data_IF_110858908134
#
_entry.id   IF_110858908134
#
_cell.length_a   1.000
_cell.length_b   1.000
_cell.length_c   1.000
_cell.angle_alpha   90.00
_cell.angle_beta   90.00
_cell.angle_gamma   90.00
#
_symmetry.space_group_name_H-M   'P 1'
#
loop_
_entity.id
_entity.type
_entity.pdbx_description
1 polymer ?
#
# COMPACT_ATOMS: atom_id res chain seq x y z
N UNK A 1 22.15 -35.03 -33.83
CA UNK A 1 22.40 -34.81 -32.61
C UNK A 1 21.31 -32.92 -32.30
N UNK A 2 20.48 -32.35 -33.06
CA UNK A 2 19.93 -31.63 -32.83
C UNK A 2 18.37 -31.47 -31.49
N UNK A 3 18.10 -32.56 -31.19
CA UNK A 3 16.38 -32.42 -29.99
C UNK A 3 17.33 -31.87 -28.66
N UNK A 4 18.12 -32.34 -28.20
CA UNK A 4 18.50 -32.44 -26.42
C UNK A 4 18.70 -30.45 -26.54
N UNK A 5 19.37 -29.68 -27.33
CA UNK A 5 19.98 -28.75 -27.32
C UNK A 5 18.18 -28.12 -26.86
N UNK A 6 17.27 -28.17 -27.90
CA UNK A 6 16.02 -27.52 -27.46
C UNK A 6 15.51 -27.58 -26.34
N UNK A 7 15.84 -28.85 -25.88
CA UNK A 7 15.07 -28.91 -24.43
C UNK A 7 15.64 -28.48 -23.53
N UNK A 8 17.32 -27.94 -23.32
CA UNK A 8 18.32 -27.57 -22.34
C UNK A 8 17.72 -26.01 -22.66
N UNK A 9 17.77 -25.40 -23.56
CA UNK A 9 17.37 -24.06 -23.66
C UNK A 9 16.32 -24.22 -23.02
N UNK A 10 15.22 -24.29 -23.78
CA UNK A 10 13.67 -24.20 -23.10
C UNK A 10 13.67 -24.39 -21.56
N UNK A 11 14.34 -25.46 -21.00
CA UNK A 11 14.70 -24.93 -19.79
C UNK A 11 15.48 -24.03 -18.69
N UNK A 12 16.27 -23.43 -19.89
CA UNK A 12 17.27 -22.13 -18.66
C UNK A 12 16.26 -21.00 -18.93
N UNK A 13 15.49 -21.44 -20.13
CA UNK A 13 14.33 -19.79 -20.93
C UNK A 13 13.43 -19.89 -19.18
N UNK A 14 13.13 -20.92 -18.98
CA UNK A 14 11.63 -21.04 -18.29
C UNK A 14 12.36 -21.14 -16.79
N UNK A 15 13.68 -21.47 -16.63
CA UNK A 15 13.94 -21.11 -15.01
C UNK A 15 14.47 -19.86 -14.78
N UNK A 16 14.72 -19.29 -16.19
CA UNK A 16 14.95 -17.29 -16.21
C UNK A 16 13.82 -16.89 -15.58
N UNK A 17 12.31 -17.26 -16.30
CA UNK A 17 11.54 -16.48 -16.11
C UNK A 17 10.92 -16.65 -14.52
N UNK A 18 11.47 -18.02 -13.99
CA UNK A 18 11.01 -18.03 -12.47
C UNK A 18 11.95 -16.81 -11.61
N UNK A 19 13.09 -16.41 -11.79
CA UNK A 19 13.88 -16.15 -11.54
C UNK A 19 13.58 -14.31 -11.23
N UNK A 20 12.71 -13.84 -12.14
CA UNK A 20 12.14 -12.64 -12.44
C UNK A 20 10.50 -12.52 -12.07
N UNK A 21 10.53 -13.53 -11.22
CA UNK A 21 9.16 -13.52 -10.54
C UNK A 21 9.23 -13.58 -9.07
N UNK A 22 10.52 -13.78 -8.86
CA UNK A 22 10.23 -13.79 -7.04
C UNK A 22 10.88 -12.66 -6.31
N UNK A 23 10.96 -11.30 -6.74
CA UNK A 23 11.37 -9.68 -6.97
C UNK A 23 9.99 -9.05 -6.68
N UNK A 24 8.60 -9.60 -6.48
CA UNK A 24 7.39 -8.34 -6.63
C UNK A 24 7.40 -8.20 -5.33
N UNK A 25 7.53 -6.79 -5.49
CA UNK A 25 7.39 -5.94 -3.66
C UNK A 25 6.00 -5.81 -3.69
N UNK A 26 5.53 -6.10 -2.13
CA UNK A 26 4.32 -6.52 -1.86
C UNK A 26 4.03 -5.13 -0.93
N UNK A 27 2.62 -3.86 -1.24
CA UNK A 27 2.23 -3.02 -0.38
C UNK A 27 1.42 -3.80 0.41
N UNK A 28 1.25 -3.13 1.80
CA UNK A 28 0.00 -3.65 3.10
C UNK A 28 -0.63 -2.30 2.60
N UNK A 29 -2.10 -2.44 2.18
CA UNK A 29 -3.03 -1.24 1.88
C UNK A 29 -4.07 -1.31 2.85
N UNK A 30 -4.70 -0.18 3.77
CA UNK A 30 -6.25 -0.43 4.17
C UNK A 30 -6.92 0.34 3.50
N UNK A 31 -8.42 -0.43 3.38
CA UNK A 31 -9.48 0.09 2.67
C UNK A 31 -10.62 0.05 3.95
N UNK A 32 -11.42 1.50 3.63
CA UNK A 32 -12.59 2.28 4.89
C UNK A 32 -13.47 3.05 3.57
N UNK A 33 -14.69 1.95 4.06
CA UNK A 33 -15.87 3.27 3.04
C UNK A 33 -17.15 3.37 4.35
N UNK A 34 -17.59 4.33 4.09
CA UNK A 34 -19.06 4.31 4.58
C UNK A 34 -19.53 4.89 3.50
N UNK A 35 -20.96 4.06 3.19
CA UNK A 35 -21.86 4.30 2.35
C UNK A 35 -23.37 4.61 3.14
N UNK A 36 -24.41 5.59 2.89
CA UNK A 36 -25.46 5.75 3.30
C UNK A 36 -26.31 5.17 2.65
N UNK A 37 -26.54 4.00 3.58
CA UNK A 37 -27.91 3.26 3.40
C UNK A 37 -28.84 3.56 2.55
N UNK A 38 -29.35 3.00 1.57
CA UNK A 38 -30.60 3.29 0.38
C UNK A 38 -30.14 4.16 -0.77
N UNK A 39 -29.29 4.70 -0.40
CA UNK A 39 -28.75 5.70 -1.32
C UNK A 39 -28.74 5.06 -2.52
N UNK A 40 -29.39 5.77 -4.03
CA UNK A 40 -28.78 4.77 -5.14
C UNK A 40 -28.56 6.09 -6.01
N UNK A 41 -27.21 5.39 -6.53
CA UNK A 41 -25.95 6.47 -6.97
C UNK A 41 -26.57 6.05 -8.52
N UNK A 42 -26.47 7.53 -9.02
CA UNK A 42 -26.78 7.60 -10.60
C UNK A 42 -25.70 8.01 -11.39
N UNK A 43 -25.49 7.17 -11.84
CA UNK A 43 -24.26 6.72 -13.16
C UNK A 43 -24.25 7.90 -14.19
N UNK A 44 -25.79 8.65 -14.25
CA UNK A 44 -25.68 10.05 -15.41
C UNK A 44 -25.71 11.02 -14.55
N UNK A 45 -25.28 11.19 -13.56
CA UNK A 45 -25.22 11.98 -12.65
C UNK A 45 -24.33 13.10 -13.08
N UNK A 46 -24.02 14.66 -13.03
CA UNK A 46 -22.95 15.43 -13.25
C UNK A 46 -22.86 15.07 -11.88
N UNK A 47 -20.78 14.55 -12.28
CA UNK A 47 -20.28 14.69 -10.38
C UNK A 47 -18.80 15.87 -10.87
N UNK A 48 -18.64 16.31 -9.77
CA UNK A 48 -17.75 16.76 -10.08
C UNK A 48 -16.60 16.89 -8.97
N UNK A 49 -15.01 16.71 -9.38
CA UNK A 49 -14.46 16.18 -8.02
C UNK A 49 -14.04 17.50 -8.17
N UNK A 50 -13.79 18.13 -6.72
CA UNK A 50 -13.42 18.94 -6.19
C UNK A 50 -12.13 18.16 -5.15
N UNK A 51 -11.20 19.34 -4.76
CA UNK A 51 -9.79 19.35 -4.26
C UNK A 51 -9.36 20.90 -4.26
N UNK A 52 -8.49 21.04 -2.71
CA UNK A 52 -8.67 22.42 -2.25
C UNK A 52 -7.31 22.76 -3.61
N UNK A 53 -7.49 24.14 -3.77
CA UNK A 53 -6.29 24.57 -5.37
C UNK A 53 -5.10 24.89 -4.24
N UNK A 54 -5.17 24.74 -3.16
CA UNK A 54 -3.36 25.11 -2.31
C UNK A 54 -3.09 23.48 -2.35
N UNK A 55 -3.79 22.28 -2.73
CA UNK A 55 -3.08 20.88 -2.33
C UNK A 55 -2.35 20.77 -4.22
N UNK A 56 -1.34 21.00 -4.45
CA UNK A 56 -0.80 20.63 -5.58
C UNK A 56 -0.64 19.00 -5.80
N UNK A 57 -0.82 18.17 -4.74
CA UNK A 57 -0.83 17.13 -5.03
C UNK A 57 -2.16 16.31 -5.10
N UNK A 58 -3.01 16.90 -4.43
CA UNK A 58 -4.38 16.38 -5.35
C UNK A 58 -4.41 16.87 -6.53
N UNK A 59 -4.38 17.88 -6.66
CA UNK A 59 -4.81 18.78 -7.90
C UNK A 59 -4.16 18.10 -9.19
N UNK A 60 -2.65 17.61 -9.21
CA UNK A 60 -1.96 16.74 -10.12
C UNK A 60 -2.62 15.47 -10.42
N UNK A 61 -3.34 14.68 -9.30
CA UNK A 61 -4.34 13.41 -10.04
C UNK A 61 -5.42 13.55 -9.73
N UNK A 62 -5.84 15.04 -10.33
CA UNK A 62 -7.51 15.07 -10.79
C UNK A 62 -8.09 14.31 -11.59
N UNK A 63 -7.23 14.52 -12.59
CA UNK A 63 -7.69 13.70 -14.08
C UNK A 63 -7.70 11.64 -13.73
N UNK A 64 -7.00 11.67 -12.84
CA UNK A 64 -6.62 10.02 -12.45
C UNK A 64 -7.85 9.55 -11.62
N UNK A 65 -8.33 10.19 -10.71
CA UNK A 65 -9.78 10.13 -9.80
C UNK A 65 -10.84 9.87 -10.83
N UNK A 66 -11.13 11.32 -11.76
CA UNK A 66 -12.13 11.23 -12.63
C UNK A 66 -12.21 10.36 -13.78
N UNK A 67 -10.91 9.88 -14.42
CA UNK A 67 -10.71 9.10 -15.19
C UNK A 67 -11.41 7.29 -14.42
N UNK A 68 -10.94 7.08 -13.38
CA UNK A 68 -10.95 5.96 -12.18
C UNK A 68 -12.44 6.06 -12.23
N UNK A 69 -12.96 7.18 -11.95
CA UNK A 69 -14.54 6.81 -11.45
C UNK A 69 -15.34 6.93 -12.89
N UNK A 70 -15.05 7.42 -14.19
CA UNK A 70 -15.35 6.66 -15.72
C UNK A 70 -15.57 5.30 -15.65
N UNK A 71 -14.61 4.74 -14.96
CA UNK A 71 -13.90 3.43 -15.53
C UNK A 71 -15.32 2.30 -14.57
N UNK A 72 -15.73 2.81 -13.05
CA UNK A 72 -16.86 2.32 -12.70
C UNK A 72 -18.05 2.60 -13.10
N UNK A 73 -18.57 3.34 -14.01
CA UNK A 73 -19.50 3.22 -15.19
C UNK A 73 -20.01 4.87 -14.96
N UNK A 74 -19.08 6.05 -14.18
CA UNK A 74 -20.18 7.04 -13.95
C UNK A 74 -19.81 7.93 -15.61
N UNK A 75 -20.80 8.41 -16.26
CA UNK A 75 -20.13 9.19 -17.20
C UNK A 75 -20.13 10.32 -17.36
N UNK A 76 -20.78 11.14 -16.53
CA UNK A 76 -20.72 12.61 -16.46
C UNK A 76 -20.13 13.27 -15.41
N UNK A 77 -18.31 12.60 -15.02
CA UNK A 77 -17.84 12.86 -14.25
C UNK A 77 -16.37 14.11 -14.76
N UNK A 78 -16.28 15.07 -13.99
CA UNK A 78 -15.61 16.40 -14.69
C UNK A 78 -14.80 16.53 -13.12
N UNK A 79 -13.41 17.81 -13.80
CA UNK A 79 -12.84 18.20 -12.11
C UNK A 79 -13.25 19.38 -11.82
N UNK A 80 -12.97 19.94 -11.19
CA UNK A 80 -13.49 21.42 -10.26
C UNK A 80 -12.79 22.74 -11.54
N UNK A 81 -11.92 22.33 -12.35
CA UNK A 81 -11.18 23.05 -13.26
C UNK A 81 -12.15 23.03 -14.75
N UNK A 82 -12.87 22.12 -14.94
CA UNK A 82 -14.20 22.16 -16.29
C UNK A 82 -15.31 22.31 -15.65
N UNK A 83 -15.45 22.05 -15.08
CA UNK A 83 -16.94 21.93 -14.38
C UNK A 83 -17.16 23.07 -13.13
N UNK A 84 -18.15 24.07 -13.10
CA UNK A 84 -18.56 24.68 -12.26
C UNK A 84 -19.27 24.13 -10.89
N UNK A 85 -18.56 24.01 -9.63
CA UNK A 85 -19.44 23.58 -8.82
C UNK A 85 -20.46 23.31 -8.16
N UNK A 86 -21.54 24.90 -8.33
CA UNK A 86 -22.54 25.12 -8.28
C UNK A 86 -23.72 24.69 -9.00
N UNK A 87 -23.35 24.18 -10.11
CA UNK A 87 -24.14 23.52 -11.18
C UNK A 87 -23.78 21.66 -11.21
N UNK A 88 -22.73 21.28 -10.29
CA UNK A 88 -22.63 19.96 -10.17
C UNK A 88 -24.13 19.37 -9.31
N UNK A 89 -24.40 18.04 -9.44
CA UNK A 89 -25.50 17.37 -8.88
C UNK A 89 -24.97 16.37 -7.16
N UNK A 90 -23.49 16.40 -7.84
CA UNK A 90 -22.96 15.66 -6.76
C UNK A 90 -21.06 16.12 -7.20
N UNK A 91 -20.51 16.57 -5.75
CA UNK A 91 -19.33 16.61 -5.59
C UNK A 91 -19.07 15.59 -4.74
N UNK A 92 -17.36 15.24 -5.38
CA UNK A 92 -16.57 14.35 -4.76
C UNK A 92 -15.60 15.15 -4.26
N UNK A 93 -15.19 15.61 -2.98
CA UNK A 93 -13.94 15.88 -2.71
C UNK A 93 -12.84 15.10 -2.15
N UNK A 94 -11.74 15.24 -3.20
CA UNK A 94 -10.65 13.97 -2.80
C UNK A 94 -9.77 15.13 -2.29
N UNK A 95 -8.70 14.12 -1.55
CA UNK A 95 -7.44 14.75 -1.02
C UNK A 95 -6.53 13.46 -0.69
N UNK A 96 -5.24 13.92 -1.00
CA UNK A 96 -4.24 13.02 -0.41
C UNK A 96 -3.39 13.60 0.38
N UNK A 97 -3.54 13.16 1.89
CA UNK A 97 -2.92 13.04 3.21
C UNK A 97 -1.44 12.29 3.71
N UNK A 98 -0.30 12.88 3.80
CA UNK A 98 0.61 12.20 4.55
C UNK A 98 1.18 12.42 5.52
N UNK A 99 1.38 11.66 6.17
CA UNK A 99 2.00 11.96 7.68
C UNK A 99 3.21 11.42 7.55
N UNK A 100 4.51 11.83 8.07
CA UNK A 100 5.89 10.75 7.89
C UNK A 100 6.17 11.36 9.31
N UNK A 101 6.66 10.57 9.91
CA UNK A 101 7.21 9.91 11.16
C UNK A 101 8.43 9.35 11.23
N UNK A 102 9.17 9.72 11.80
CA UNK A 102 10.25 9.50 12.13
C UNK A 102 10.31 7.94 13.04
N UNK A 103 10.81 6.96 12.47
CA UNK A 103 10.74 5.74 13.20
C UNK A 103 12.54 5.18 14.18
N UNK A 104 12.52 5.23 15.19
CA UNK A 104 13.65 4.42 15.64
C UNK A 104 13.77 2.89 15.36
N UNK A 105 15.03 2.63 15.11
CA UNK A 105 15.06 1.24 14.83
C UNK A 105 16.01 0.78 15.47
N UNK A 106 16.03 -0.38 16.61
CA UNK A 106 17.45 -0.41 17.36
C UNK A 106 17.85 -1.83 16.93
N UNK A 107 19.43 -1.79 16.39
CA UNK A 107 19.95 -2.44 16.06
C UNK A 107 21.18 -2.89 16.97
N UNK A 108 20.87 -4.29 17.83
CA UNK A 108 21.29 -4.80 18.80
C UNK A 108 22.47 -5.49 18.41
N UNK A 109 24.17 -4.95 18.98
CA UNK A 109 24.87 -6.00 18.57
C UNK A 109 25.27 -6.95 19.31
N UNK A 110 25.07 -8.19 19.66
CA UNK A 110 25.80 -9.35 19.70
C UNK A 110 27.47 -10.02 19.87
N UNK A 111 27.83 -10.24 21.20
CA UNK A 111 29.07 -10.68 21.03
C UNK A 111 29.34 -12.30 21.80
N UNK A 112 29.51 -12.91 21.31
CA UNK A 112 30.12 -14.39 21.64
C UNK A 112 30.87 -14.01 23.14
N UNK A 113 30.07 -14.45 23.96
CA UNK A 113 30.69 -13.95 25.49
C UNK A 113 31.38 -16.05 26.03
N UNK A 114 30.52 -16.25 25.84
CA UNK A 114 31.50 -18.09 26.22
C UNK A 114 30.84 -19.05 24.87
N UNK A 115 31.58 -20.11 24.96
CA UNK A 115 31.03 -21.39 23.96
C UNK A 115 31.06 -22.57 25.19
N UNK A 116 30.12 -23.21 25.40
CA UNK A 116 29.97 -24.42 26.00
C UNK A 116 30.01 -25.85 25.23
N UNK A 117 30.94 -26.30 25.30
CA UNK A 117 31.59 -27.65 24.25
C UNK A 117 30.57 -28.95 25.39
N UNK A 118 29.84 -29.27 24.64
CA UNK A 118 28.53 -30.51 24.78
C UNK A 118 28.22 -30.07 26.12
N UNK A 119 26.81 -29.39 26.12
CA UNK A 119 26.40 -28.61 27.35
C UNK A 119 25.02 -30.09 27.59
N UNK A 120 25.81 -30.40 28.83
CA UNK A 120 24.94 -31.48 29.28
C UNK A 120 23.60 -30.68 30.42
N UNK A 121 22.28 -30.97 30.15
CA UNK A 121 21.02 -30.36 31.32
C UNK A 121 20.74 -31.86 32.28
N UNK A 122 19.53 -31.86 33.13
CA UNK A 122 19.25 -32.98 33.81
C UNK A 122 18.08 -32.57 33.49
N UNK A 123 16.87 -33.47 32.99
CA UNK A 123 15.70 -33.74 32.91
C UNK A 123 15.17 -34.84 32.98
N UNK A 124 13.93 -34.94 34.04
CA UNK A 124 13.43 -35.91 34.30
C UNK A 124 14.47 -36.99 35.43
N UNK A 125 15.13 -36.81 35.53
CA UNK A 125 16.38 -37.71 36.27
C UNK A 125 17.26 -38.41 35.71
N UNK A 126 17.61 -38.01 34.66
CA UNK A 126 18.68 -38.49 33.62
C UNK A 126 19.54 -36.89 33.00
N UNK A 127 20.51 -37.49 33.01
CA UNK A 127 21.34 -36.34 32.28
C UNK A 127 21.63 -36.55 30.69
N UNK A 128 21.19 -35.70 29.79
CA UNK A 128 21.21 -35.34 28.41
C UNK A 128 22.08 -34.12 27.88
N UNK A 129 23.83 -34.84 27.67
CA UNK A 129 24.26 -33.63 26.67
C UNK A 129 24.36 -33.93 25.16
N UNK A 130 24.42 -32.81 24.69
CA UNK A 130 24.40 -32.38 23.60
C UNK A 130 26.15 -32.12 22.63
N UNK A 131 26.19 -33.31 21.69
CA UNK A 131 27.23 -33.43 20.97
C UNK A 131 27.66 -32.02 20.00
N UNK A 132 26.78 -30.67 19.89
CA UNK A 132 27.01 -29.38 19.28
C UNK A 132 27.06 -28.44 20.37
N UNK A 133 28.39 -27.85 20.20
CA UNK A 133 28.58 -26.87 21.15
C UNK A 133 27.42 -25.76 21.11
N UNK A 134 27.27 -24.99 22.29
CA UNK A 134 25.95 -23.80 22.45
C UNK A 134 26.85 -22.42 22.46
N UNK A 135 26.55 -21.71 21.69
CA UNK A 135 27.43 -20.48 21.68
C UNK A 135 26.10 -19.56 22.85
N UNK A 136 26.88 -18.83 23.50
CA UNK A 136 26.18 -17.62 24.64
C UNK A 136 26.44 -16.53 24.04
N UNK A 137 25.55 -15.69 23.59
CA UNK A 137 25.80 -14.23 23.28
C UNK A 137 25.09 -13.41 24.20
N UNK A 138 25.65 -11.94 24.23
CA UNK A 138 25.19 -10.74 25.49
C UNK A 138 25.28 -9.91 24.28
N UNK A 139 24.51 -8.79 24.73
CA UNK A 139 24.04 -7.17 24.29
C UNK A 139 25.48 -6.21 24.06
N UNK A 140 26.49 -6.19 23.04
CA UNK A 140 27.41 -5.71 23.53
C UNK A 140 27.48 -4.34 23.18
N UNK A 141 25.86 -3.33 22.99
CA UNK A 141 25.68 -2.63 22.81
C UNK A 141 24.28 -2.55 21.08
N UNK A 142 24.13 -1.32 21.22
CA UNK A 142 23.17 -1.08 19.99
C UNK A 142 23.75 0.16 19.46
N UNK A 143 22.73 0.14 18.30
CA UNK A 143 22.77 1.32 17.35
C UNK A 143 21.52 2.07 17.09
N UNK A 144 21.54 2.99 16.73
CA UNK A 144 19.59 3.67 16.48
C UNK A 144 20.20 4.12 15.08
N UNK A 145 19.07 3.72 14.41
CA UNK A 145 18.72 4.34 12.80
C UNK A 145 17.41 4.14 12.88
N UNK A 146 17.68 5.97 12.45
CA UNK A 146 16.58 6.44 12.37
C UNK A 146 16.12 6.56 11.00
N UNK A 147 14.67 6.00 10.55
CA UNK A 147 14.25 5.76 9.38
C UNK A 147 12.80 6.45 9.24
N UNK A 148 12.82 7.64 7.99
CA UNK A 148 11.53 7.97 7.72
C UNK A 148 10.27 6.68 7.52
N UNK A 149 9.13 6.91 7.55
CA UNK A 149 8.33 6.09 7.36
C UNK A 149 7.40 7.34 7.21
N UNK A 150 6.28 6.74 6.36
CA UNK A 150 5.15 7.95 5.36
C UNK A 150 4.04 7.08 5.74
N UNK A 151 3.35 7.81 6.26
CA UNK A 151 1.58 6.79 5.97
C UNK A 151 0.22 7.31 5.16
N UNK A 152 0.09 7.47 4.10
CA UNK A 152 -0.27 8.13 3.34
C UNK A 152 -1.87 7.84 2.73
N UNK A 153 -2.75 8.25 2.75
CA UNK A 153 -4.22 8.57 2.95
C UNK A 153 -4.55 8.85 1.02
N UNK A 154 -5.60 8.06 0.88
CA UNK A 154 -6.41 9.16 -0.47
C UNK A 154 -7.86 9.12 0.33
N UNK A 155 -8.46 9.91 0.17
CA UNK A 155 -9.90 10.48 0.91
C UNK A 155 -10.79 11.07 -0.03
N UNK A 156 -11.99 10.39 -0.47
CA UNK A 156 -12.73 10.86 -1.21
C UNK A 156 -14.06 10.94 -0.30
N UNK A 157 -14.42 11.85 -0.29
CA UNK A 157 -15.82 12.22 0.53
C UNK A 157 -16.84 12.93 -0.52
N UNK A 158 -18.04 11.64 -0.93
CA UNK A 158 -18.75 12.16 -1.94
C UNK A 158 -20.44 12.73 -1.09
N UNK A 159 -20.59 14.04 -1.61
CA UNK A 159 -21.75 14.60 -1.34
C UNK A 159 -22.87 14.59 -2.58
N UNK A 160 -23.72 14.52 -2.42
CA UNK A 160 -25.36 14.54 -3.13
C UNK A 160 -25.33 16.33 -2.38
N UNK A 161 -25.62 17.62 -3.84
CA UNK A 161 -25.78 18.59 -3.45
C UNK A 161 -27.26 19.08 -3.01
N UNK A 162 -28.05 18.03 -4.25
CA UNK A 162 -29.81 17.81 -3.52
C UNK A 162 -30.31 17.79 -2.64
N UNK A 163 -29.71 16.68 -2.03
CA UNK A 163 -30.00 16.16 -0.86
C UNK A 163 -29.16 16.66 0.64
N UNK A 164 -28.04 17.49 0.17
CA UNK A 164 -27.16 18.00 0.99
C UNK A 164 -26.55 17.65 1.87
N UNK A 165 -26.41 16.25 1.58
CA UNK A 165 -25.47 15.24 2.22
C UNK A 165 -24.30 14.97 1.81
N UNK A 166 -23.85 14.52 2.93
CA UNK A 166 -22.59 12.80 2.31
C UNK A 166 -22.69 11.44 1.96
N UNK A 167 -22.75 10.88 1.00
CA UNK A 167 -23.71 9.58 0.64
C UNK A 167 -23.09 8.52 0.45
N UNK A 168 -21.09 9.28 0.51
CA UNK A 168 -19.96 8.11 0.99
C UNK A 168 -18.65 8.82 0.81
N UNK A 169 -18.31 8.24 2.12
CA UNK A 169 -16.59 8.41 2.20
C UNK A 169 -16.10 6.96 2.17
N UNK A 170 -14.43 7.56 1.57
CA UNK A 170 -13.76 6.13 1.44
C UNK A 170 -12.58 6.83 1.85
N UNK A 171 -11.49 6.22 2.51
CA UNK A 171 -10.28 5.98 2.78
C UNK A 171 -9.42 4.92 2.38
N UNK A 172 -8.72 5.27 1.62
CA UNK A 172 -7.89 3.76 1.29
C UNK A 172 -6.20 4.58 1.71
N UNK A 173 -5.64 3.56 2.41
CA UNK A 173 -3.99 4.32 3.29
C UNK A 173 -2.86 3.23 2.50
N UNK A 174 -1.50 3.57 2.85
CA UNK A 174 -0.63 3.00 3.02
C UNK A 174 0.31 3.34 3.47
N UNK A 175 0.80 2.42 3.79
CA UNK A 175 2.57 2.50 5.15
C UNK A 175 3.67 2.05 4.48
N UNK A 176 4.39 2.87 4.64
CA UNK A 176 5.88 2.65 3.61
C UNK A 176 6.66 3.34 3.69
N UNK A 177 8.00 3.37 3.69
CA UNK A 177 9.13 3.97 3.48
C UNK A 177 8.74 5.28 2.25
N UNK A 178 9.41 6.41 2.66
CA UNK A 178 9.11 7.57 2.23
C UNK A 178 9.62 7.73 0.37
N UNK A 179 10.36 6.60 0.00
CA UNK A 179 10.91 7.23 -1.55
C UNK A 179 9.58 6.22 -2.70
N UNK A 180 9.66 6.64 -3.96
CA UNK A 180 9.16 6.37 -4.94
C UNK A 180 7.50 6.56 -4.48
N UNK A 181 7.10 8.01 -4.85
CA UNK A 181 5.73 8.63 -3.91
C UNK A 181 4.43 8.58 -5.69
N UNK A 182 5.61 9.23 -6.35
CA UNK A 182 4.74 9.21 -7.96
C UNK A 182 3.96 7.96 -7.82
N UNK A 183 4.57 6.78 -8.19
CA UNK A 183 3.55 5.70 -8.65
C UNK A 183 2.66 5.08 -7.39
N UNK A 184 3.37 5.25 -6.35
CA UNK A 184 2.14 5.00 -5.34
C UNK A 184 1.37 5.79 -4.90
N UNK A 185 1.17 7.06 -4.99
CA UNK A 185 -0.07 7.49 -4.81
C UNK A 185 -0.88 7.23 -6.26
N UNK A 186 -0.67 6.90 -7.62
CA UNK A 186 -1.50 6.42 -8.40
C UNK A 186 -1.66 5.39 -7.92
N UNK A 187 -1.37 4.34 -7.54
CA UNK A 187 -1.34 3.11 -7.50
C UNK A 187 -2.65 3.35 -6.20
N UNK A 188 -2.73 3.95 -5.42
CA UNK A 188 -3.22 4.18 -4.09
C UNK A 188 -4.80 4.62 -4.79
N UNK A 189 -4.59 5.58 -5.33
CA UNK A 189 -6.15 6.30 -6.02
C UNK A 189 -6.54 4.84 -6.53
N UNK A 190 -5.79 4.53 -7.47
CA UNK A 190 -6.77 3.43 -8.74
C UNK A 190 -7.24 2.26 -7.57
N UNK A 191 -6.35 2.09 -7.13
CA UNK A 191 -6.83 0.87 -6.50
C UNK A 191 -8.17 0.96 -4.91
N UNK A 192 -7.99 2.25 -4.52
CA UNK A 192 -9.26 2.35 -3.92
C UNK A 192 -10.36 2.53 -4.43
N UNK A 193 -10.24 3.22 -5.48
CA UNK A 193 -11.64 4.04 -6.67
C UNK A 193 -11.82 2.48 -7.27
N UNK A 194 -11.33 1.36 -7.37
CA UNK A 194 -11.66 0.05 -7.70
C UNK A 194 -12.00 -0.84 -6.86
N UNK A 195 -12.30 -0.16 -5.48
CA UNK A 195 -12.55 -1.20 -4.74
C UNK A 195 -13.95 -0.69 -4.05
N UNK A 196 -14.67 0.64 -4.23
CA UNK A 196 -15.95 1.19 -4.07
C UNK A 196 -17.35 -0.05 -4.46
N UNK A 197 -17.77 -0.14 -3.33
CA UNK A 197 -18.86 -1.43 -3.02
C UNK A 197 -19.92 0.10 -2.67
N UNK A 198 -20.99 0.49 -3.92
CA UNK A 198 -21.53 1.44 -3.54
C UNK A 198 -22.97 0.90 -3.20
N UNK A 199 -22.88 -0.01 -2.47
CA UNK A 199 -24.44 -0.69 -1.62
C UNK A 199 -23.75 -1.18 -0.36
N UNK A 200 -22.60 -0.80 0.23
CA UNK A 200 -22.47 -1.53 1.44
C UNK A 200 -21.14 -0.71 2.24
N UNK A 201 -20.58 -0.53 3.32
CA UNK A 201 -19.96 -0.49 3.82
C UNK A 201 -18.88 -1.19 4.19
N UNK A 202 -17.27 -1.06 3.71
CA UNK A 202 -16.26 -2.21 3.83
C UNK A 202 -15.34 -1.75 4.72
N UNK A 203 -14.70 -2.54 5.57
CA UNK A 203 -13.37 -2.39 6.31
C UNK A 203 -12.30 -3.59 5.85
N UNK A 204 -11.36 -3.55 5.09
CA UNK A 204 -10.43 -4.46 5.11
C UNK A 204 -8.89 -4.15 4.92
N UNK A 205 -7.89 -4.49 5.13
CA UNK A 205 -6.26 -4.56 4.68
C UNK A 205 -6.14 -5.71 3.14
N UNK A 206 -5.49 -5.35 2.52
CA UNK A 206 -4.71 -6.11 1.26
C UNK A 206 -3.80 -5.88 0.85
N UNK A 207 -2.96 -6.93 -0.01
CA UNK A 207 -1.62 -6.93 -0.52
C UNK A 207 -1.50 -6.11 -2.28
N UNK A 208 -1.35 -5.01 -2.14
CA UNK A 208 -0.94 -4.80 -3.96
C UNK A 208 0.60 -5.27 -3.84
N UNK A 209 0.25 -5.53 -5.55
CA UNK A 209 1.75 -6.19 -5.91
C UNK A 209 2.21 -4.60 -7.10
N UNK A 210 3.19 -4.16 -6.33
CA UNK A 210 3.77 -3.39 -7.74
C UNK A 210 4.79 -3.95 -8.45
N UNK A 211 4.62 -3.61 -9.87
CA UNK A 211 5.52 -4.06 -11.06
C UNK A 211 6.65 -3.95 -10.97
N UNK A 212 7.33 -2.49 -10.62
CA UNK A 212 8.55 -1.87 -10.09
C UNK A 212 8.51 -1.30 -9.08
N UNK A 213 8.87 -1.61 -7.68
CA UNK A 213 9.54 -0.64 -6.54
C UNK A 213 10.99 -0.60 -6.28
N UNK A 214 11.35 0.97 -7.16
CA UNK A 214 12.90 0.86 -6.60
C UNK A 214 12.73 1.25 -5.81
N UNK A 215 13.77 0.50 -4.56
CA UNK A 215 14.15 0.40 -3.34
C UNK A 215 14.95 1.65 -3.41
N UNK A 216 14.45 2.22 -1.72
CA UNK A 216 15.17 3.24 -1.52
C UNK A 216 16.28 2.77 -0.97
N UNK A 217 17.37 3.96 -2.60
CA UNK A 217 18.55 4.09 -1.76
C UNK A 217 19.05 5.27 -0.83
N UNK A 218 19.86 4.23 0.76
CA UNK A 218 19.94 5.34 1.84
C UNK A 218 20.90 6.08 0.98
N UNK A 219 20.60 7.38 1.24
CA UNK A 219 21.66 8.39 0.83
C UNK A 219 21.69 9.35 2.33
#
# INVERSE_FOLDING_TARGET
>A
MSKNYRLTFLGLVVGFLFLFSACQHRLHMGYYSEVTGNYLFNYNSTIVVAYDRSDMMTSYYANIIVYELQKLGFYNVFTQAEFPLDRAKNVVYARIVRNISAVPFYHYNYQLIDQIDNPCYFLGGQFYCSSTPTDYYAINGFSEQVFMSANSHFILDWYDMVLQKRVLYVDGSVSGKTCGYQMLYRDLIKSTIKRIDFNRPERYYYRLRLPFYQPCYQQ
#
